data_IF_518716838043
#
_entry.id   IF_518716838043
#
_cell.length_a   1.000
_cell.length_b   1.000
_cell.length_c   1.000
_cell.angle_alpha   90.00
_cell.angle_beta   90.00
_cell.angle_gamma   90.00
#
_symmetry.space_group_name_H-M   'P 1'
#
loop_
_entity.id
_entity.type
_entity.pdbx_description
1 polymer ?
#
# COMPACT_ATOMS: atom_id res chain seq x y z
N UNK A 1 -34.77 16.56 40.94
CA UNK A 1 -33.39 16.63 41.60
C UNK A 1 -32.90 15.81 40.27
N UNK A 2 -32.59 16.01 39.32
CA UNK A 2 -32.07 15.55 37.79
C UNK A 2 -30.95 15.81 37.87
N UNK A 3 -29.90 14.83 38.16
CA UNK A 3 -28.49 14.88 38.05
C UNK A 3 -28.36 15.14 36.48
N UNK A 4 -27.37 15.94 36.25
CA UNK A 4 -26.71 16.40 35.11
C UNK A 4 -25.57 15.28 35.02
N UNK A 5 -25.58 14.49 33.70
CA UNK A 5 -24.25 13.83 33.52
C UNK A 5 -23.55 14.50 32.84
N UNK A 6 -22.56 14.38 33.62
CA UNK A 6 -21.13 15.15 33.02
C UNK A 6 -20.69 14.11 31.62
N UNK A 7 -20.97 15.41 31.06
CA UNK A 7 -20.46 14.78 29.26
C UNK A 7 -19.09 14.62 29.05
N UNK A 8 -18.80 13.46 29.09
CA UNK A 8 -17.15 13.03 29.37
C UNK A 8 -16.20 13.60 27.91
N UNK A 9 -15.41 14.94 28.21
CA UNK A 9 -15.11 15.12 27.20
C UNK A 9 -14.27 14.49 26.22
N UNK A 10 -14.28 13.44 25.04
CA UNK A 10 -13.23 12.83 24.47
C UNK A 10 -11.46 13.42 24.18
N UNK A 11 -11.19 12.17 24.42
CA UNK A 11 -9.80 12.87 24.37
C UNK A 11 -9.79 13.44 22.84
N UNK A 12 -10.30 13.17 21.90
CA UNK A 12 -10.18 13.93 21.23
C UNK A 12 -10.39 15.76 20.48
N UNK A 13 -11.31 16.00 21.80
CA UNK A 13 -11.45 17.29 21.80
C UNK A 13 -10.24 18.22 21.96
N UNK A 14 -9.22 17.55 22.56
CA UNK A 14 -7.56 17.90 23.16
C UNK A 14 -6.60 18.89 21.92
N UNK A 15 -7.08 17.94 21.10
CA UNK A 15 -5.89 18.24 19.74
C UNK A 15 -6.58 19.50 19.13
N UNK A 16 -7.44 19.58 18.61
CA UNK A 16 -8.32 20.27 17.83
C UNK A 16 -8.21 21.84 18.51
N UNK A 17 -7.19 23.09 17.20
CA UNK A 17 -7.67 24.21 17.16
C UNK A 17 -5.90 24.34 18.25
N UNK A 18 -5.08 22.99 18.42
CA UNK A 18 -3.43 23.13 19.15
C UNK A 18 -3.00 23.47 17.88
N UNK A 19 -1.71 23.82 18.10
CA UNK A 19 -0.72 23.85 17.09
C UNK A 19 0.63 23.05 17.26
N UNK A 20 1.14 22.13 16.60
CA UNK A 20 2.23 21.42 16.64
C UNK A 20 3.45 22.26 15.92
N UNK A 21 4.69 22.17 16.69
CA UNK A 21 5.94 22.33 15.82
C UNK A 21 5.62 24.18 15.34
N UNK A 22 4.89 24.90 16.39
CA UNK A 22 4.73 26.08 16.25
C UNK A 22 4.74 26.94 14.60
N UNK A 23 3.61 25.59 13.88
CA UNK A 23 3.89 25.60 12.24
C UNK A 23 2.41 25.20 11.96
N UNK A 24 2.22 24.30 12.47
CA UNK A 24 0.67 23.43 12.05
C UNK A 24 -0.55 23.61 12.94
N UNK A 25 -1.35 24.29 12.83
CA UNK A 25 -2.87 24.65 13.71
C UNK A 25 -3.81 22.82 12.86
N UNK A 26 -3.82 22.13 13.95
CA UNK A 26 -4.76 21.48 14.05
C UNK A 26 -6.33 21.77 13.57
N UNK A 27 -7.41 20.78 12.96
CA UNK A 27 -8.68 21.44 12.54
C UNK A 27 -9.28 20.84 12.76
N UNK A 28 -9.25 19.65 11.93
CA UNK A 28 -10.44 18.54 12.65
C UNK A 28 -9.08 17.25 12.71
N UNK A 29 -10.23 16.18 13.04
CA UNK A 29 -9.55 14.39 12.85
C UNK A 29 -9.90 14.01 12.01
N UNK A 30 -9.31 13.23 10.90
CA UNK A 30 -9.42 12.23 9.57
C UNK A 30 -10.08 10.98 9.69
N UNK A 31 -9.21 10.68 11.14
CA UNK A 31 -9.50 9.37 11.50
C UNK A 31 -8.72 8.81 12.10
N UNK A 32 -8.96 7.68 13.11
CA UNK A 32 -8.03 7.12 14.23
C UNK A 32 -8.15 5.46 13.69
N UNK A 33 -6.53 5.05 13.56
CA UNK A 33 -6.17 3.73 13.38
C UNK A 33 -5.68 3.24 14.65
N UNK A 34 -5.17 2.18 14.56
CA UNK A 34 -4.30 0.88 15.31
C UNK A 34 -2.64 1.81 15.90
N UNK A 35 -2.36 2.83 14.98
CA UNK A 35 -1.33 3.24 15.48
C UNK A 35 -1.53 4.97 16.16
N UNK A 36 -2.38 5.37 15.94
CA UNK A 36 -2.46 7.14 16.44
C UNK A 36 -4.02 7.59 15.73
N UNK A 37 -4.49 8.87 15.97
CA UNK A 37 -5.28 9.81 15.24
C UNK A 37 -4.36 10.26 14.44
N UNK A 38 -5.56 10.84 13.09
CA UNK A 38 -4.74 11.19 12.53
C UNK A 38 -5.92 12.78 11.71
N UNK A 39 -4.57 13.66 11.81
CA UNK A 39 -5.58 14.78 11.89
C UNK A 39 -5.15 15.84 10.51
N UNK A 40 -6.35 16.30 9.99
CA UNK A 40 -5.81 17.52 9.12
C UNK A 40 -5.38 19.14 9.58
N UNK A 41 -4.05 19.63 9.03
CA UNK A 41 -3.81 20.34 10.05
C UNK A 41 -3.46 21.98 8.90
N UNK A 42 -3.49 23.30 9.15
CA UNK A 42 -2.89 24.03 8.42
C UNK A 42 -1.86 24.61 8.02
N UNK A 43 -0.54 24.82 7.81
CA UNK A 43 0.15 25.75 7.53
C UNK A 43 -0.20 27.33 8.06
N UNK A 44 0.55 27.91 9.50
CA UNK A 44 0.79 29.05 9.89
C UNK A 44 1.10 29.52 8.71
N UNK A 45 2.36 29.34 8.05
CA UNK A 45 3.08 30.29 6.95
C UNK A 45 3.11 29.81 5.88
N UNK A 46 1.60 29.30 5.40
CA UNK A 46 1.33 29.35 4.16
C UNK A 46 -0.06 28.83 4.51
N UNK A 47 -0.73 28.87 3.14
CA UNK A 47 -2.42 28.32 3.71
C UNK A 47 -2.62 27.31 2.72
N UNK A 48 -1.38 26.34 3.01
CA UNK A 48 -1.71 24.77 2.86
C UNK A 48 -1.64 23.52 3.58
N UNK A 49 -2.58 22.69 3.54
CA UNK A 49 -2.92 21.51 4.39
C UNK A 49 -1.98 20.56 4.34
N UNK A 50 -1.99 19.83 5.74
CA UNK A 50 -1.59 18.95 5.60
C UNK A 50 -1.85 17.49 6.74
N UNK A 51 -1.49 16.49 5.80
CA UNK A 51 -2.05 15.46 7.66
C UNK A 51 -1.16 15.39 8.69
N UNK A 52 -1.11 15.04 9.59
CA UNK A 52 -0.09 15.23 10.83
C UNK A 52 -0.77 13.59 11.79
N UNK A 53 -0.16 12.52 11.42
CA UNK A 53 0.02 11.70 11.92
C UNK A 53 0.38 11.35 13.63
N UNK A 54 -0.35 11.23 14.81
CA UNK A 54 -0.05 11.47 16.11
C UNK A 54 -0.03 10.34 16.40
N UNK A 55 1.37 9.70 17.37
CA UNK A 55 1.40 8.20 18.28
C UNK A 55 1.72 8.63 19.58
N UNK A 56 0.79 8.22 20.60
CA UNK A 56 1.17 8.30 21.96
C UNK A 56 2.36 6.66 22.23
N UNK A 57 3.58 7.40 22.52
CA UNK A 57 4.44 6.60 22.79
C UNK A 57 4.46 5.83 24.02
N UNK A 58 3.81 6.29 24.77
CA UNK A 58 3.28 5.40 25.72
C UNK A 58 2.41 4.30 25.79
N UNK A 59 1.92 3.87 24.72
CA UNK A 59 1.02 2.93 23.96
C UNK A 59 1.51 2.25 23.30
N UNK A 60 2.34 3.12 21.88
CA UNK A 60 2.82 1.87 20.93
C UNK A 60 4.41 2.59 21.11
N UNK A 61 5.49 1.71 20.87
CA UNK A 61 6.97 2.32 20.69
C UNK A 61 7.52 1.85 18.99
N UNK A 62 7.58 3.52 18.53
CA UNK A 62 8.37 3.52 17.53
C UNK A 62 7.99 2.96 15.62
N UNK A 63 6.48 3.01 16.33
CA UNK A 63 5.99 1.94 14.43
C UNK A 63 5.84 3.49 13.69
N UNK A 64 5.59 4.65 14.62
CA UNK A 64 5.60 5.89 13.44
C UNK A 64 7.03 6.41 13.22
N UNK A 65 8.10 5.96 13.75
CA UNK A 65 9.45 6.14 13.38
C UNK A 65 10.09 5.68 12.43
N UNK A 66 9.30 4.27 12.61
CA UNK A 66 9.76 3.20 11.20
C UNK A 66 9.02 3.38 9.84
N UNK A 67 7.74 3.95 9.99
CA UNK A 67 7.36 4.49 9.10
C UNK A 67 7.86 5.74 8.75
N UNK A 68 8.12 6.66 9.01
CA UNK A 68 8.88 7.84 8.62
C UNK A 68 10.22 7.75 8.11
N UNK A 69 10.93 6.51 7.95
CA UNK A 69 11.67 6.04 7.02
C UNK A 69 11.68 5.23 6.23
N UNK A 70 10.15 4.47 5.90
CA UNK A 70 10.32 4.19 5.17
C UNK A 70 9.24 5.18 3.78
N UNK A 71 8.77 7.02 4.69
CA UNK A 71 8.21 7.46 3.66
C UNK A 71 9.55 8.64 2.97
N UNK A 72 10.78 8.55 4.34
CA UNK A 72 11.48 9.42 3.59
C UNK A 72 12.60 8.98 2.57
N UNK A 73 12.63 7.50 2.49
CA UNK A 73 12.95 6.56 1.38
C UNK A 73 11.90 6.60 -0.38
N UNK A 74 11.44 6.16 -0.02
CA UNK A 74 10.30 6.05 -0.86
C UNK A 74 9.61 7.43 -1.36
N UNK A 75 10.82 8.30 -2.38
CA UNK A 75 10.41 8.90 -3.33
C UNK A 75 9.56 8.79 -4.47
N UNK A 76 8.25 8.38 -4.62
CA UNK A 76 7.61 8.32 -5.86
C UNK A 76 6.18 9.44 -5.26
N UNK A 77 5.51 9.73 -6.91
CA UNK A 77 4.41 10.44 -6.81
C UNK A 77 2.90 10.23 -6.21
N UNK A 78 3.00 8.76 -5.82
CA UNK A 78 2.02 8.47 -5.76
C UNK A 78 2.16 7.68 -4.24
N UNK A 79 3.07 7.98 -3.52
CA UNK A 79 3.45 7.85 -2.06
C UNK A 79 3.50 9.31 -1.15
N UNK A 80 2.46 9.17 -0.01
CA UNK A 80 2.15 10.53 0.44
C UNK A 80 3.58 10.98 0.80
N UNK A 81 4.32 12.39 0.51
CA UNK A 81 5.39 12.84 0.51
C UNK A 81 5.52 13.30 1.89
N UNK A 82 6.64 12.82 2.98
CA UNK A 82 6.89 12.91 4.73
C UNK A 82 7.43 14.37 3.75
N UNK A 83 6.81 15.59 5.16
CA UNK A 83 7.19 16.82 5.58
C UNK A 83 7.93 16.87 6.72
N UNK A 84 8.01 16.24 8.10
CA UNK A 84 8.89 16.72 8.66
C UNK A 84 8.10 15.40 10.08
N UNK A 85 8.81 15.69 10.67
CA UNK A 85 9.21 14.32 11.74
C UNK A 85 9.59 15.12 12.92
N UNK A 86 8.73 14.53 14.08
CA UNK A 86 9.37 15.10 15.47
C UNK A 86 8.78 14.57 16.79
N UNK A 87 8.90 15.07 17.57
CA UNK A 87 7.83 14.82 18.87
C UNK A 87 7.43 16.11 19.76
N UNK A 88 6.21 16.00 20.48
CA UNK A 88 5.38 16.93 21.27
C UNK A 88 4.80 16.05 22.41
N UNK A 89 5.82 16.80 23.52
CA UNK A 89 5.08 16.02 24.75
C UNK A 89 5.03 14.27 24.74
N UNK A 90 4.38 14.02 24.54
CA UNK A 90 4.14 12.14 24.56
C UNK A 90 4.34 11.61 23.52
N UNK A 91 3.73 12.61 22.27
CA UNK A 91 3.65 12.30 21.22
C UNK A 91 4.38 12.03 20.32
N UNK A 92 4.66 11.30 19.27
CA UNK A 92 5.24 10.98 18.20
C UNK A 92 4.49 11.70 17.21
N UNK A 93 5.23 12.80 16.42
CA UNK A 93 3.86 13.24 15.00
C UNK A 93 4.70 13.32 14.16
N UNK A 94 3.99 12.80 12.84
CA UNK A 94 4.84 12.28 11.39
C UNK A 94 3.65 13.32 11.00
N UNK A 95 4.24 14.67 9.95
CA UNK A 95 3.67 15.64 9.05
C UNK A 95 4.13 15.22 7.53
N UNK A 96 2.66 14.55 6.89
CA UNK A 96 2.91 14.75 5.59
C UNK A 96 2.00 15.22 4.56
N UNK A 97 1.83 14.91 3.41
CA UNK A 97 1.00 15.74 2.01
C UNK A 97 -0.54 15.23 2.72
N UNK A 98 -1.34 15.68 2.33
CA UNK A 98 -2.67 15.95 3.02
C UNK A 98 -3.25 15.26 1.77
N UNK A 99 -3.97 13.73 2.21
CA UNK A 99 -4.78 13.03 0.84
C UNK A 99 -6.34 13.17 0.82
N UNK A 100 -7.17 13.13 -0.29
CA UNK A 100 -8.64 12.90 -0.62
C UNK A 100 -8.61 11.50 0.53
N UNK A 101 -10.30 11.11 0.09
CA UNK A 101 -10.81 10.16 1.07
C UNK A 101 -9.52 8.57 0.55
N UNK A 102 -9.97 7.72 1.73
CA UNK A 102 -9.74 6.50 1.38
C UNK A 102 -10.58 5.45 0.93
N UNK A 103 -10.24 4.92 0.02
CA UNK A 103 -11.50 3.43 -1.19
C UNK A 103 -12.43 3.27 -0.46
N UNK A 104 -12.00 3.00 1.28
CA UNK A 104 -13.15 2.66 2.13
C UNK A 104 -14.00 3.60 2.15
N UNK A 105 -13.86 4.67 3.03
CA UNK A 105 -14.88 5.45 2.84
C UNK A 105 -15.53 5.93 1.61
N UNK A 106 -15.07 5.91 0.41
CA UNK A 106 -15.83 5.97 -0.86
C UNK A 106 -16.75 5.15 -0.93
N UNK A 107 -16.06 3.44 -0.91
CA UNK A 107 -17.13 2.83 -1.13
C UNK A 107 -18.05 2.40 -0.32
N UNK A 108 -18.36 2.63 1.04
CA UNK A 108 -19.10 2.54 2.15
C UNK A 108 -20.22 3.92 1.72
N UNK A 109 -19.97 4.64 0.99
CA UNK A 109 -20.71 6.01 0.56
C UNK A 109 -21.20 5.65 -1.13
N UNK A 110 -20.86 4.87 -1.27
CA UNK A 110 -21.62 4.50 -3.06
C UNK A 110 -22.74 3.27 -2.84
N UNK A 111 -23.58 4.63 -3.50
CA UNK A 111 -25.49 3.70 -3.30
C UNK A 111 -25.40 1.80 -2.89
N UNK A 112 -24.54 1.55 -4.26
CA UNK A 112 -24.10 0.13 -4.76
C UNK A 112 -23.63 -0.46 -3.46
N UNK A 113 -22.32 -0.11 -3.32
CA UNK A 113 -21.54 -0.97 -2.59
C UNK A 113 -20.52 -1.66 -3.26
N UNK A 114 -20.42 -1.21 -4.35
CA UNK A 114 -19.99 -1.70 -5.34
C UNK A 114 -18.96 -0.96 -6.06
N UNK A 115 -17.87 -1.06 -7.28
CA UNK A 115 -17.18 -0.20 -8.37
C UNK A 115 -17.34 -1.00 -9.49
N UNK A 116 -17.66 -0.61 -10.67
CA UNK A 116 -17.49 -1.15 -11.80
C UNK A 116 -15.84 -1.83 -12.29
N UNK A 117 -16.05 -2.83 -13.41
CA UNK A 117 -15.24 -2.86 -13.94
C UNK A 117 -13.93 -1.83 -14.17
N UNK A 118 -14.59 -1.29 -14.99
CA UNK A 118 -13.44 0.16 -15.17
C UNK A 118 -13.13 0.88 -14.42
N UNK A 119 -14.05 1.24 -13.04
CA UNK A 119 -13.39 1.90 -11.93
C UNK A 119 -12.20 0.75 -10.97
N UNK A 120 -12.14 -0.52 -11.20
CA UNK A 120 -11.87 -1.05 -10.74
C UNK A 120 -10.29 -1.16 -11.47
N UNK A 121 -10.13 -1.47 -12.67
CA UNK A 121 -9.02 -2.01 -13.75
C UNK A 121 -8.13 -0.29 -13.86
N UNK A 122 -8.54 0.73 -13.60
CA UNK A 122 -8.15 2.24 -13.83
C UNK A 122 -7.09 2.37 -12.31
N UNK A 123 -7.82 1.68 -10.79
CA UNK A 123 -7.34 1.29 -9.68
C UNK A 123 -5.95 0.35 -9.47
N UNK A 124 -6.41 -0.53 -10.18
CA UNK A 124 -5.03 -1.78 -10.34
C UNK A 124 -3.92 -1.46 -10.93
N UNK A 125 -4.39 -1.29 -12.30
CA UNK A 125 -3.37 -0.61 -13.44
C UNK A 125 -2.22 0.58 -12.21
N UNK A 126 -2.77 1.75 -11.82
CA UNK A 126 -1.94 2.61 -10.37
C UNK A 126 -1.53 1.74 -9.39
N UNK A 127 -2.15 1.22 -8.81
CA UNK A 127 -1.52 0.42 -7.83
C UNK A 127 -0.57 -0.65 -7.83
N UNK A 128 -0.55 -1.68 -9.12
CA UNK A 128 0.65 -1.88 -9.74
C UNK A 128 1.76 -1.18 -9.87
N UNK A 129 1.28 -0.31 -10.44
CA UNK A 129 2.91 0.86 -10.37
C UNK A 129 3.53 1.28 -9.25
N UNK A 130 2.66 1.26 -7.94
CA UNK A 130 3.24 1.76 -6.96
C UNK A 130 3.92 0.11 -6.66
N UNK A 131 3.20 -1.08 -6.54
CA UNK A 131 3.65 -2.30 -6.05
C UNK A 131 4.89 -2.33 -6.75
N UNK A 132 5.51 -2.13 -8.16
CA UNK A 132 6.50 -2.63 -8.95
C UNK A 132 7.42 -1.16 -8.24
N UNK A 133 7.13 0.15 -7.82
CA UNK A 133 8.66 0.83 -7.30
C UNK A 133 8.79 0.62 -6.13
N UNK A 134 7.56 0.09 -5.15
CA UNK A 134 8.16 -0.23 -3.42
C UNK A 134 8.83 -1.58 -3.58
N UNK A 135 9.03 -2.49 -4.52
CA UNK A 135 8.95 -3.90 -4.64
C UNK A 135 10.89 -3.44 -5.40
N UNK A 136 11.11 -2.92 -6.06
CA UNK A 136 12.17 -2.42 -6.71
C UNK A 136 13.19 -1.63 -5.70
N UNK A 137 12.64 -0.86 -4.44
CA UNK A 137 13.02 -0.44 -3.49
C UNK A 137 13.27 -1.85 -2.07
N UNK A 138 12.85 -2.68 -3.02
CA UNK A 138 13.17 -3.79 -1.54
C UNK A 138 11.84 -4.07 -0.19
N UNK A 139 11.25 -3.10 -0.80
CA UNK A 139 10.29 -2.95 0.57
C UNK A 139 8.79 -3.70 0.24
N UNK A 140 7.88 -4.55 1.04
CA UNK A 140 7.09 -4.96 1.02
C UNK A 140 6.04 -4.22 1.90
N UNK A 141 4.67 -4.07 1.84
CA UNK A 141 4.09 -3.13 2.58
C UNK A 141 3.32 -4.34 3.91
N UNK A 142 2.72 -5.11 3.61
CA UNK A 142 2.15 -6.14 4.25
C UNK A 142 0.72 -5.96 5.12
N UNK A 143 0.07 -4.47 4.60
CA UNK A 143 -1.30 -3.94 4.86
C UNK A 143 -2.23 -3.99 4.19
N UNK A 144 -2.29 -4.38 2.73
CA UNK A 144 -3.42 -4.14 1.52
C UNK A 144 -4.89 -4.18 2.05
N UNK A 145 -5.27 -2.82 2.35
CA UNK A 145 -6.86 -2.84 2.42
C UNK A 145 -7.17 -1.53 1.83
N UNK A 146 -8.66 -1.56 1.27
CA UNK A 146 -9.18 -0.17 1.30
C UNK A 146 -8.85 0.91 1.72
N UNK A 147 -8.68 0.88 2.89
CA UNK A 147 -8.64 1.78 4.09
C UNK A 147 -6.78 2.37 4.28
N UNK A 148 -6.27 1.63 3.57
CA UNK A 148 -4.80 2.29 3.61
C UNK A 148 -4.20 2.46 1.83
N UNK A 149 -5.98 2.93 0.72
CA UNK A 149 -5.61 3.31 -0.12
C UNK A 149 -5.86 4.59 -0.45
N UNK A 150 -5.61 5.79 -0.19
CA UNK A 150 -6.83 6.97 -0.92
C UNK A 150 -6.49 7.54 -2.51
N UNK A 151 -7.60 8.46 -2.62
CA UNK A 151 -7.41 9.30 -4.11
C UNK A 151 -6.83 10.59 -3.54
N UNK A 152 -5.58 11.07 -4.05
CA UNK A 152 -5.10 12.70 -4.28
C UNK A 152 -6.33 13.81 -3.51
N UNK A 153 -5.58 14.63 -3.26
CA UNK A 153 -6.22 15.69 -2.67
C UNK A 153 -6.27 17.20 -3.64
N UNK A 154 -7.60 17.35 -4.03
CA UNK A 154 -8.02 18.63 -5.20
C UNK A 154 -7.48 18.07 -6.40
N UNK A 155 -6.62 19.00 -7.29
CA UNK A 155 -6.15 18.80 -8.34
C UNK A 155 -5.83 17.28 -8.75
N UNK A 156 -5.15 16.67 -7.81
CA UNK A 156 -4.67 15.12 -7.57
C UNK A 156 -5.25 14.17 -7.62
N UNK A 157 -6.68 14.67 -7.19
CA UNK A 157 -7.97 13.33 -6.96
C UNK A 157 -8.31 12.74 -8.47
N UNK A 158 -7.51 12.31 -9.27
CA UNK A 158 -7.26 11.49 -10.37
C UNK A 158 -6.42 10.15 -9.73
N UNK A 159 -5.01 10.49 -8.91
CA UNK A 159 -4.23 9.49 -8.55
C UNK A 159 -5.09 8.83 -7.49
N UNK A 160 -4.68 7.39 -7.52
CA UNK A 160 -4.21 6.17 -6.77
C UNK A 160 -3.06 6.61 -5.76
N UNK A 161 -3.46 6.74 -4.18
CA UNK A 161 -2.01 6.98 -3.73
C UNK A 161 -2.03 5.54 -2.96
N UNK A 162 -1.04 4.90 -1.81
CA UNK A 162 -0.95 3.72 -1.08
C UNK A 162 -0.27 4.37 0.38
N UNK A 163 -0.88 4.32 1.56
CA UNK A 163 -1.11 4.94 3.09
C UNK A 163 -0.46 3.71 3.83
N UNK A 164 0.16 4.23 4.60
CA UNK A 164 0.65 3.78 5.76
C UNK A 164 2.07 2.72 5.88
N UNK A 165 2.60 2.94 5.83
CA UNK A 165 4.41 2.19 5.64
C UNK A 165 4.77 1.69 7.24
N UNK A 166 3.52 1.74 8.38
CA UNK A 166 3.75 1.65 9.71
C UNK A 166 4.11 -0.37 9.80
N UNK A 167 3.74 -0.72 8.46
CA UNK A 167 3.53 -2.35 8.72
C UNK A 167 5.11 -3.06 7.74
N UNK A 168 5.55 -1.96 6.83
CA UNK A 168 6.22 -1.98 5.87
C UNK A 168 7.60 -2.90 6.19
N UNK A 169 8.30 -3.38 5.55
CA UNK A 169 9.24 -4.36 5.86
C UNK A 169 10.21 -4.10 4.52
N UNK A 170 11.39 -4.77 4.99
CA UNK A 170 12.37 -5.23 3.59
C UNK A 170 12.50 -6.66 3.34
N UNK A 171 12.14 -7.10 2.68
CA UNK A 171 12.21 -8.85 2.03
C UNK A 171 13.68 -8.88 1.41
N UNK A 172 14.31 -8.41 1.16
CA UNK A 172 15.60 -8.72 0.67
C UNK A 172 16.82 -8.00 0.83
N UNK A 173 18.13 -8.04 0.83
CA UNK A 173 18.91 -7.25 1.50
C UNK A 173 19.26 -6.53 0.21
N UNK A 174 19.37 -5.27 -0.02
CA UNK A 174 19.45 -4.08 -0.58
C UNK A 174 21.15 -4.23 -0.99
N UNK A 175 22.09 -4.73 -0.44
CA UNK A 175 23.40 -4.90 -0.99
C UNK A 175 23.62 -6.48 -1.81
N UNK A 176 23.10 -7.58 -1.55
CA UNK A 176 22.95 -8.83 -2.17
C UNK A 176 22.07 -9.38 -2.66
N UNK A 177 21.00 -8.07 -2.50
CA UNK A 177 19.45 -8.80 -3.49
C UNK A 177 18.98 -10.14 -2.86
N UNK A 178 19.81 -10.84 -2.33
CA UNK A 178 18.95 -12.24 -1.77
C UNK A 178 18.07 -11.94 -0.97
N UNK A 179 17.13 -12.87 -0.80
CA UNK A 179 15.44 -12.49 0.18
C UNK A 179 16.22 -13.19 1.62
N UNK A 180 15.60 -12.27 2.47
CA UNK A 180 15.50 -13.14 3.69
C UNK A 180 15.22 -14.32 3.94
N UNK A 181 15.47 -15.75 4.83
CA UNK A 181 15.03 -16.40 4.82
C UNK A 181 13.77 -17.25 5.18
N UNK A 182 12.58 -17.77 4.48
CA UNK A 182 11.74 -18.05 4.44
C UNK A 182 11.41 -18.89 6.24
N UNK A 183 10.63 -18.24 6.94
CA UNK A 183 10.30 -18.98 8.11
C UNK A 183 8.48 -18.88 8.15
N UNK A 184 8.29 -20.13 8.81
CA UNK A 184 7.17 -20.57 9.12
C UNK A 184 6.57 -20.34 10.71
N UNK A 185 5.41 -20.60 11.12
CA UNK A 185 5.04 -20.17 12.22
C UNK A 185 4.71 -18.57 13.04
N UNK A 186 5.00 -17.31 12.24
CA UNK A 186 4.66 -16.00 12.49
C UNK A 186 3.25 -15.66 12.64
N UNK A 187 3.42 -14.74 13.50
CA UNK A 187 2.00 -14.37 13.72
C UNK A 187 1.47 -13.76 12.45
N UNK A 188 -0.40 -13.43 12.57
CA UNK A 188 0.02 -12.57 11.38
C UNK A 188 -0.34 -11.46 11.54
N UNK A 189 0.24 -10.83 10.79
CA UNK A 189 0.42 -9.40 10.25
C UNK A 189 -0.46 -8.30 9.41
N UNK A 190 -1.31 -7.36 9.42
CA UNK A 190 -2.02 -6.62 8.91
C UNK A 190 -3.77 -7.17 9.19
N UNK A 191 -4.27 -7.18 8.21
CA UNK A 191 -5.61 -7.64 7.94
C UNK A 191 -6.00 -8.56 7.21
N UNK A 192 -6.51 -9.35 7.88
CA UNK A 192 -6.83 -10.88 7.96
C UNK A 192 -8.13 -11.45 6.48
N UNK A 193 -8.91 -9.91 6.37
CA UNK A 193 -9.70 -10.00 5.29
C UNK A 193 -9.15 -10.14 4.11
N UNK A 194 -8.11 -9.03 3.79
CA UNK A 194 -7.00 -8.78 2.76
C UNK A 194 -5.85 -9.77 2.45
N UNK A 195 -5.26 -10.49 3.86
CA UNK A 195 -3.98 -11.26 4.06
C UNK A 195 -4.26 -12.36 2.66
N UNK A 196 -2.75 -12.36 2.21
CA UNK A 196 -2.12 -13.98 1.59
C UNK A 196 -2.94 -15.24 2.34
N UNK A 197 -2.77 -16.25 1.30
CA UNK A 197 -3.02 -17.57 1.90
C UNK A 197 -1.94 -17.96 2.91
N UNK A 198 -0.50 -17.51 2.28
CA UNK A 198 0.63 -17.39 2.78
C UNK A 198 0.97 -16.85 4.49
N UNK A 199 0.78 -15.16 4.22
CA UNK A 199 0.37 -14.70 5.54
C UNK A 199 -0.41 -15.12 6.72
N UNK A 200 -1.96 -15.84 5.89
CA UNK A 200 -2.43 -16.15 7.38
C UNK A 200 -2.69 -17.77 7.82
N UNK A 201 -1.60 -18.14 6.75
CA UNK A 201 -1.01 -19.50 7.46
C UNK A 201 0.85 -19.09 8.55
N UNK A 202 1.05 -17.92 8.39
CA UNK A 202 2.19 -17.46 9.51
C UNK A 202 3.42 -17.93 8.96
N UNK A 203 3.39 -17.64 7.01
CA UNK A 203 4.28 -17.99 6.44
C UNK A 203 5.14 -16.86 6.09
N UNK A 204 6.71 -16.23 6.05
CA UNK A 204 7.40 -15.01 5.90
C UNK A 204 7.01 -14.46 4.64
N UNK A 205 5.95 -13.48 4.54
CA UNK A 205 5.71 -12.54 3.61
C UNK A 205 6.85 -11.51 2.70
N UNK A 206 6.48 -12.02 0.99
CA UNK A 206 7.48 -11.57 0.14
C UNK A 206 6.78 -10.17 -0.55
N UNK A 207 7.07 -10.25 -2.35
CA UNK A 207 6.39 -9.48 -2.90
C UNK A 207 4.82 -10.20 -3.59
N UNK A 208 4.85 -11.70 -3.09
CA UNK A 208 3.77 -12.55 -3.89
C UNK A 208 2.16 -12.01 -2.75
N UNK A 209 3.25 -11.62 -1.75
CA UNK A 209 1.87 -11.87 -0.63
C UNK A 209 1.06 -9.98 -1.08
N UNK A 210 2.00 -9.41 -0.52
CA UNK A 210 1.43 -7.53 -1.20
C UNK A 210 0.40 -7.70 -2.59
N UNK A 211 0.96 -8.49 -3.87
CA UNK A 211 0.13 -8.88 -4.98
C UNK A 211 -1.34 -9.34 -4.52
N UNK A 212 -1.26 -10.71 -3.93
CA UNK A 212 -2.25 -11.24 -3.76
C UNK A 212 -3.10 -10.80 -3.33
N UNK A 213 -2.68 -9.90 -1.75
CA UNK A 213 -3.53 -9.08 -0.96
C UNK A 213 -4.24 -7.83 -1.69
N UNK A 214 -3.76 -7.36 -2.91
CA UNK A 214 -4.07 -6.32 -3.83
C UNK A 214 -5.65 -7.28 -4.70
N UNK A 215 -5.63 -8.18 -5.50
CA UNK A 215 -6.07 -9.37 -5.54
C UNK A 215 -8.02 -9.42 -5.17
N UNK A 216 -7.00 -9.46 -3.34
CA UNK A 216 -8.68 -9.80 -2.92
C UNK A 216 -9.01 -8.09 -2.76
N UNK A 217 -8.45 -7.16 -2.63
CA UNK A 217 -9.14 -5.61 -2.28
C UNK A 217 -9.98 -5.31 -3.72
N UNK A 218 -9.44 -5.72 -4.84
CA UNK A 218 -9.60 -4.95 -6.38
C UNK A 218 -11.09 -6.48 -6.44
N UNK A 219 -11.19 -7.35 -6.07
CA UNK A 219 -12.17 -8.45 -5.80
C UNK A 219 -13.54 -8.13 -4.76
N UNK A 220 -12.70 -7.47 -3.74
CA UNK A 220 -13.84 -6.82 -2.38
C UNK A 220 -14.43 -5.74 -3.19
N UNK A 221 -13.62 -4.90 -4.34
CA UNK A 221 -14.03 -3.36 -4.42
C UNK A 221 -15.32 -3.88 -5.66
N UNK A 222 -15.25 -4.97 -6.30
CA UNK A 222 -15.77 -5.74 -7.47
C UNK A 222 -17.60 -5.92 -7.06
N UNK A 223 -17.23 -7.14 -6.32
CA UNK A 223 -17.96 -8.17 -5.46
C UNK A 223 -19.40 -7.37 -4.30
N UNK A 224 -18.49 -6.62 -3.24
CA UNK A 224 -18.80 -6.06 -2.38
C UNK A 224 -18.40 -7.03 -1.05
N UNK A 225 -18.59 -8.00 -1.17
CA UNK A 225 -17.84 -8.68 -0.13
C UNK A 225 -17.13 -9.77 -0.56
N UNK A 226 -16.09 -10.37 0.15
CA UNK A 226 -15.56 -11.77 -0.11
C UNK A 226 -16.24 -13.00 0.39
N UNK A 227 -16.07 -14.21 0.14
CA UNK A 227 -16.71 -15.52 0.75
C UNK A 227 -16.37 -16.01 2.01
N UNK A 228 -14.89 -15.24 2.38
CA UNK A 228 -14.75 -15.58 3.73
C UNK A 228 -15.17 -14.55 5.00
N UNK A 229 -16.10 -13.69 4.71
CA UNK A 229 -16.55 -12.43 5.72
C UNK A 229 -17.87 -12.78 6.16
N UNK A 230 -18.13 -12.20 7.24
CA UNK A 230 -19.46 -12.34 7.93
C UNK A 230 -19.77 -14.17 8.35
N UNK A 231 -18.84 -14.59 8.92
CA UNK A 231 -18.97 -16.11 9.40
C UNK A 231 -18.72 -15.37 10.97
N UNK A 232 -19.47 -16.24 11.88
CA UNK A 232 -19.85 -16.22 13.03
C UNK A 232 -18.96 -17.31 14.06
N UNK A 233 -17.77 -15.96 15.16
CA UNK A 233 -16.97 -16.42 15.35
C UNK A 233 -16.92 -16.57 16.73
N UNK A 234 -16.36 -18.00 18.00
CA UNK A 234 -16.64 -17.42 19.21
C UNK A 234 -14.87 -16.53 19.53
N UNK A 235 -13.66 -17.06 19.35
CA UNK A 235 -12.74 -16.05 19.11
C UNK A 235 -12.36 -15.51 17.91
N UNK A 236 -10.59 -14.45 18.40
CA UNK A 236 -10.16 -14.13 17.11
C UNK A 236 -9.32 -15.15 16.62
N UNK A 237 -9.40 -16.42 16.96
CA UNK A 237 -8.35 -17.47 16.62
C UNK A 237 -9.22 -17.93 15.52
N UNK A 238 -10.61 -18.58 16.48
CA UNK A 238 -11.70 -19.02 15.45
C UNK A 238 -12.01 -18.47 14.03
N UNK A 239 -11.98 -17.22 14.06
CA UNK A 239 -12.05 -16.45 13.21
C UNK A 239 -11.02 -16.57 11.62
N UNK A 240 -9.87 -16.25 12.52
CA UNK A 240 -8.50 -16.16 11.53
C UNK A 240 -8.54 -18.10 10.97
N UNK A 241 -8.95 -18.64 11.49
CA UNK A 241 -9.24 -20.46 11.33
C UNK A 241 -10.20 -20.18 10.03
N UNK A 242 -11.31 -19.54 10.58
CA UNK A 242 -12.06 -20.03 9.44
C UNK A 242 -12.01 -19.15 8.17
N UNK A 243 -11.79 -18.11 8.47
CA UNK A 243 -11.35 -17.13 6.97
C UNK A 243 -10.19 -18.26 5.92
N UNK A 244 -8.82 -18.80 6.91
CA UNK A 244 -8.05 -19.58 6.34
C UNK A 244 -8.37 -20.56 5.34
N UNK A 245 -9.50 -21.51 6.57
CA UNK A 245 -10.06 -22.66 5.72
C UNK A 245 -10.32 -22.11 4.39
N UNK A 246 -11.59 -20.98 4.50
CA UNK A 246 -12.26 -21.09 3.55
C UNK A 246 -11.16 -20.38 2.30
N UNK A 247 -10.33 -19.49 2.31
CA UNK A 247 -9.68 -19.08 1.43
C UNK A 247 -8.72 -19.97 0.68
N UNK A 248 -8.47 -20.97 1.23
CA UNK A 248 -7.53 -22.36 0.72
C UNK A 248 -8.46 -22.88 -0.16
N UNK A 249 -9.66 -23.04 0.36
CA UNK A 249 -10.89 -23.57 -0.60
C UNK A 249 -11.75 -23.23 -1.54
N UNK A 250 -12.16 -21.86 -1.30
CA UNK A 250 -12.16 -21.47 -2.46
C UNK A 250 -11.34 -20.88 -3.86
N UNK A 251 -11.60 -21.43 -5.25
CA UNK A 251 -10.57 -21.57 -6.07
C UNK A 251 -10.31 -20.32 -6.48
N UNK A 252 -10.03 -19.94 -7.69
CA UNK A 252 -9.57 -18.66 -8.67
C UNK A 252 -10.67 -18.36 -9.28
N UNK A 253 -11.49 -19.36 -10.10
CA UNK A 253 -12.61 -19.92 -10.57
C UNK A 253 -14.21 -19.46 -9.58
N UNK A 254 -14.09 -19.31 -8.80
CA UNK A 254 -15.04 -19.53 -8.03
C UNK A 254 -15.23 -17.90 -7.51
N UNK A 255 -13.80 -17.65 -7.07
CA UNK A 255 -13.84 -16.43 -6.50
C UNK A 255 -13.97 -15.51 -7.89
N UNK A 256 -14.07 -15.80 -8.77
CA UNK A 256 -14.23 -14.83 -9.83
C UNK A 256 -15.09 -15.05 -11.26
N UNK A 257 -16.04 -15.51 -10.61
CA UNK A 257 -17.28 -16.06 -11.60
C UNK A 257 -17.88 -14.83 -11.66
N UNK A 258 -18.26 -14.82 -13.01
CA UNK A 258 -18.98 -13.48 -13.68
C UNK A 258 -18.31 -12.23 -13.96
N UNK A 259 -17.12 -12.70 -13.81
CA UNK A 259 -16.18 -11.46 -13.74
C UNK A 259 -15.07 -11.50 -15.67
N UNK A 260 -14.54 -10.38 -16.10
CA UNK A 260 -13.65 -10.97 -17.02
C UNK A 260 -12.59 -11.88 -16.43
N UNK A 261 -12.02 -12.84 -17.29
CA UNK A 261 -11.16 -14.18 -17.11
C UNK A 261 -10.01 -13.32 -16.45
N UNK A 262 -9.91 -12.49 -17.32
CA UNK A 262 -7.94 -11.61 -16.38
C UNK A 262 -7.91 -11.45 -15.17
N UNK A 263 -9.38 -11.40 -14.11
CA UNK A 263 -9.24 -11.30 -13.08
C UNK A 263 -9.36 -12.74 -12.37
N UNK A 264 -9.36 -14.14 -12.87
CA UNK A 264 -9.05 -15.18 -12.34
C UNK A 264 -7.59 -15.34 -12.70
N UNK A 265 -6.60 -15.36 -14.00
CA UNK A 265 -5.57 -14.94 -14.42
C UNK A 265 -4.81 -14.19 -13.39
N UNK A 266 -4.94 -13.45 -12.97
CA UNK A 266 -4.52 -12.61 -11.95
C UNK A 266 -4.68 -13.25 -10.14
N UNK A 267 -5.30 -13.68 -10.00
CA UNK A 267 -5.54 -14.08 -8.95
C UNK A 267 -4.72 -15.67 -8.55
N UNK A 268 -4.97 -16.60 -9.82
CA UNK A 268 -3.93 -17.59 -10.02
C UNK A 268 -2.19 -17.41 -10.39
N UNK A 269 -1.93 -16.40 -10.81
CA UNK A 269 -0.77 -15.73 -11.17
C UNK A 269 0.08 -15.90 -9.79
N UNK A 270 -0.56 -14.90 -9.09
CA UNK A 270 0.23 -14.53 -7.84
C UNK A 270 -0.46 -15.19 -6.51
N UNK A 271 -1.27 -16.41 -6.46
CA UNK A 271 -0.87 -17.33 -5.53
C UNK A 271 -0.10 -18.81 -6.40
N UNK A 272 0.13 -18.62 -7.30
CA UNK A 272 1.35 -19.57 -7.95
C UNK A 272 2.71 -19.12 -7.66
N UNK A 273 2.86 -17.80 -7.21
CA UNK A 273 3.64 -16.88 -7.36
C UNK A 273 4.97 -17.60 -6.13
N UNK A 274 6.09 -18.10 -6.70
CA UNK A 274 7.38 -18.51 -5.55
C UNK A 274 7.86 -17.92 -4.28
N UNK A 275 8.17 -17.67 -3.14
CA UNK A 275 8.79 -16.58 -2.58
C UNK A 275 9.74 -15.77 -2.69
N UNK A 276 10.54 -16.47 -3.27
CA UNK A 276 12.02 -15.49 -4.29
C UNK A 276 11.80 -14.79 -5.67
N UNK A 277 10.00 -15.40 -5.92
CA UNK A 277 10.19 -15.58 -7.81
C UNK A 277 9.94 -13.82 -7.94
N UNK A 278 10.30 -13.22 -8.87
CA UNK A 278 10.18 -11.71 -9.58
C UNK A 278 8.91 -11.63 -10.15
N UNK A 279 8.04 -11.06 -9.59
CA UNK A 279 6.45 -10.60 -10.26
C UNK A 279 6.74 -10.02 -11.98
N UNK A 280 6.15 -10.62 -12.65
CA UNK A 280 5.93 -9.87 -14.00
C UNK A 280 5.02 -8.80 -13.96
N UNK A 281 5.23 -7.28 -13.51
CA UNK A 281 4.52 -6.02 -13.05
C UNK A 281 3.66 -6.03 -14.61
N UNK A 282 4.34 -6.08 -16.05
CA UNK A 282 4.10 -5.46 -16.98
C UNK A 282 2.44 -6.69 -17.38
N UNK A 283 2.80 -8.18 -17.11
CA UNK A 283 2.05 -8.91 -17.51
C UNK A 283 0.87 -8.27 -16.49
N UNK A 284 0.82 -8.54 -15.58
CA UNK A 284 -0.49 -7.77 -14.51
C UNK A 284 -1.04 -6.77 -15.08
N UNK A 285 0.07 -5.55 -15.08
CA UNK A 285 -0.68 -4.31 -15.45
C UNK A 285 -1.45 -4.42 -16.98
N UNK A 286 -1.35 -5.37 -17.66
CA UNK A 286 -1.88 -5.66 -19.22
C UNK A 286 -3.18 -6.66 -19.50
N UNK A 287 -3.00 -7.69 -17.86
CA UNK A 287 -4.32 -8.00 -17.80
C UNK A 287 -5.54 -6.79 -17.79
N UNK A 288 -5.59 -6.12 -16.96
CA UNK A 288 -6.29 -4.61 -16.72
C UNK A 288 -6.78 -3.90 -18.08
N UNK A 289 -5.22 -3.92 -18.65
CA UNK A 289 -5.59 -3.05 -19.86
C UNK A 289 -6.07 -3.63 -20.87
N UNK A 290 -6.47 -4.91 -21.03
CA UNK A 290 -6.74 -6.08 -21.73
C UNK A 290 -8.37 -5.83 -21.30
N UNK A 291 -8.75 -5.85 -20.26
CA UNK A 291 -10.20 -5.68 -19.72
C UNK A 291 -11.05 -4.58 -20.29
N UNK A 292 -9.61 -3.05 -20.50
CA UNK A 292 -10.15 -1.95 -20.96
C UNK A 292 -10.76 -2.23 -22.08
N UNK A 293 -9.46 -3.00 -22.87
CA UNK A 293 -10.09 -2.94 -24.25
C UNK A 293 -10.88 -3.76 -24.73
N UNK A 294 -11.40 -4.97 -24.01
CA UNK A 294 -12.14 -5.52 -24.49
C UNK A 294 -13.55 -4.89 -24.29
N UNK A 295 -13.81 -3.81 -23.46
CA UNK A 295 -15.38 -3.29 -23.48
C UNK A 295 -15.37 -1.83 -24.03
N UNK A 296 -14.06 -1.68 -25.07
CA UNK A 296 -13.72 -0.26 -25.84
C UNK A 296 -13.34 1.08 -24.89
N UNK A 297 -12.49 0.97 -23.45
CA UNK A 297 -12.56 1.75 -23.13
C UNK A 297 -10.82 1.49 -23.01
N UNK A 298 -10.48 3.26 -22.35
CA UNK A 298 -9.28 3.21 -21.59
C UNK A 298 -8.76 3.68 -20.68
N UNK A 299 -7.45 3.47 -20.66
CA UNK A 299 -7.07 4.09 -19.22
C UNK A 299 -7.11 5.71 -19.17
N UNK A 300 -8.05 6.13 -18.24
CA UNK A 300 -8.70 7.30 -18.25
C UNK A 300 -8.96 8.40 -17.64
N UNK A 301 -8.42 6.96 -16.08
CA UNK A 301 -9.12 7.64 -14.73
C UNK A 301 -10.39 7.70 -14.58
N UNK A 302 -11.21 7.05 -15.33
CA UNK A 302 -12.64 7.13 -14.87
C UNK A 302 -13.09 5.95 -13.15
N UNK A 303 -14.17 7.04 -12.71
CA UNK A 303 -14.08 6.38 -11.14
C UNK A 303 -16.16 6.77 -11.31
N UNK A 304 -16.39 5.79 -10.64
CA UNK A 304 -17.75 5.48 -10.43
C UNK A 304 -17.82 6.53 -9.03
N UNK A 305 -17.60 7.79 -8.32
CA UNK A 305 -17.84 8.33 -7.30
C UNK A 305 -17.72 9.73 -7.96
N UNK A 306 -17.32 10.02 -8.91
CA UNK A 306 -17.17 11.24 -9.92
C UNK A 306 -18.53 11.07 -10.37
N UNK A 307 -19.07 10.13 -11.26
CA UNK A 307 -20.40 9.87 -11.54
C UNK A 307 -21.73 10.13 -10.58
N UNK A 308 -21.63 10.12 -9.51
CA UNK A 308 -22.31 10.23 -8.34
C UNK A 308 -22.48 11.58 -7.55
N UNK A 309 -21.20 12.52 -8.30
CA UNK A 309 -21.34 13.35 -7.57
C UNK A 309 -21.19 13.53 -5.87
N UNK A 310 -20.54 12.77 -5.49
CA UNK A 310 -19.67 12.81 -4.39
C UNK A 310 -17.95 13.09 -4.41
N UNK A 311 -18.82 14.74 -4.02
CA UNK A 311 -17.20 15.83 -3.80
C UNK A 311 -16.55 15.41 -2.88
N UNK A 312 -15.46 15.37 -3.08
CA UNK A 312 -14.69 15.00 -1.55
C UNK A 312 -15.01 15.69 -0.20
N UNK A 313 -15.74 16.92 -0.72
CA UNK A 313 -15.94 17.80 0.73
C UNK A 313 -17.01 17.27 1.37
N UNK A 314 -17.87 16.34 0.55
CA UNK A 314 -19.44 15.56 1.27
C UNK A 314 -19.01 14.35 1.88
N UNK A 315 -17.96 13.71 1.60
CA UNK A 315 -17.44 12.73 2.16
C UNK A 315 -17.10 13.44 3.66
N UNK A 316 -17.95 14.12 4.42
CA UNK A 316 -17.87 14.49 5.80
C UNK A 316 -18.12 13.49 6.74
N UNK A 317 -17.44 13.16 7.54
CA UNK A 317 -18.12 12.62 8.53
C UNK A 317 -19.38 12.80 9.15
N UNK A 318 -20.13 12.38 9.80
CA UNK A 318 -21.65 12.99 10.01
C UNK A 318 -21.18 13.62 11.19
N UNK A 319 -20.25 14.29 11.65
CA UNK A 319 -19.81 15.34 13.19
C UNK A 319 -20.19 16.27 13.07
N UNK A 320 -21.21 16.80 14.02
CA UNK A 320 -21.32 18.13 14.59
C UNK A 320 -20.43 19.60 14.48
N UNK A 321 -20.84 20.31 13.70
CA UNK A 321 -20.30 21.15 14.16
C UNK A 321 -20.62 22.10 15.81
N UNK A 322 -19.09 22.17 16.40
CA UNK A 322 -19.47 23.26 17.62
C UNK A 322 -17.89 23.57 17.29
N UNK A 323 -18.48 24.85 17.12
CA UNK A 323 -17.84 26.28 17.12
C UNK A 323 -17.56 26.46 19.08
N UNK A 324 -16.24 26.18 19.24
CA UNK A 324 -15.82 26.51 20.45
C UNK A 324 -14.43 27.37 20.45
N UNK A 325 -14.20 28.83 20.50
CA UNK A 325 -12.99 29.64 21.19
C UNK A 325 -12.17 29.10 22.26
N UNK A 326 -11.28 28.95 22.48
CA UNK A 326 -10.64 28.97 23.65
C UNK A 326 -8.97 28.74 23.62
N UNK A 327 -8.08 30.40 23.96
CA UNK A 327 -6.88 29.93 23.86
C UNK A 327 -6.31 28.59 25.01
N UNK A 328 -5.34 28.12 24.59
CA UNK A 328 -4.78 27.60 24.99
C UNK A 328 -3.30 27.18 24.55
N UNK A 329 -2.23 27.38 26.06
CA UNK A 329 -0.64 27.58 26.10
C UNK A 329 -0.32 27.20 25.34
N UNK A 330 1.14 27.24 25.27
CA UNK A 330 2.40 27.38 24.76
C UNK A 330 3.42 26.24 24.94
N UNK A 331 3.16 24.83 24.04
CA UNK A 331 3.93 23.96 24.60
C UNK A 331 4.93 23.85 23.21
N UNK A 332 6.13 24.28 23.12
CA UNK A 332 6.92 24.61 21.91
C UNK A 332 7.50 22.72 21.53
N UNK A 333 6.82 21.66 20.82
CA UNK A 333 7.63 20.67 20.34
C UNK A 333 8.83 20.94 19.10
N UNK A 334 9.79 20.29 19.39
CA UNK A 334 10.89 19.97 17.95
C UNK A 334 10.26 19.40 17.17
N UNK A 335 10.68 19.99 15.84
CA UNK A 335 10.43 19.44 14.76
C UNK A 335 12.21 19.30 14.43
N UNK A 336 12.09 18.68 13.99
CA UNK A 336 13.21 17.80 12.77
C UNK A 336 13.44 17.86 11.12
N UNK A 337 13.98 18.37 10.48
CA UNK A 337 13.83 18.61 8.61
C UNK A 337 14.54 16.81 8.50
N UNK A 338 14.09 16.51 7.50
CA UNK A 338 14.14 15.16 6.54
C UNK A 338 15.52 14.96 7.05
N UNK A 339 16.77 15.10 6.29
CA UNK A 339 17.97 14.67 6.15
C UNK A 339 18.78 14.78 8.11
N UNK A 340 17.91 15.09 8.73
CA UNK A 340 18.38 15.15 10.34
C UNK A 340 17.81 13.88 11.07
N UNK A 341 16.41 13.21 10.49
CA UNK A 341 15.47 12.43 10.80
C UNK A 341 16.55 11.48 10.24
N UNK A 342 17.15 11.03 9.38
CA UNK A 342 18.34 9.95 8.70
C UNK A 342 19.46 9.89 10.01
N UNK A 343 19.99 10.45 10.40
CA UNK A 343 20.86 10.71 11.63
C UNK A 343 20.81 10.24 12.87
N UNK A 344 19.78 11.49 12.88
CA UNK A 344 19.30 10.49 14.08
C UNK A 344 18.17 8.84 14.43
N UNK A 345 17.52 8.63 13.91
CA UNK A 345 16.86 7.09 13.58
C UNK A 345 18.51 6.28 13.51
N UNK A 346 19.33 6.34 12.84
CA UNK A 346 20.79 5.49 12.79
C UNK A 346 21.44 5.43 14.09
N UNK A 347 21.34 6.73 15.09
CA UNK A 347 22.01 6.74 16.33
C UNK A 347 21.01 5.93 16.86
N UNK A 348 19.45 5.93 16.65
CA UNK A 348 19.38 5.41 17.79
C UNK A 348 18.91 4.07 17.59
N UNK A 349 18.69 3.45 16.59
CA UNK A 349 19.04 1.64 16.39
C UNK A 349 20.22 1.22 16.50
N UNK A 350 21.51 2.02 16.46
CA UNK A 350 23.03 1.87 17.16
C UNK A 350 22.79 1.54 18.44
N UNK A 351 21.35 2.37 19.29
CA UNK A 351 21.74 2.89 20.53
C UNK A 351 21.00 1.55 21.36
N UNK A 352 19.86 0.86 20.29
CA UNK A 352 19.21 -0.30 20.39
C UNK A 352 19.90 -1.56 20.60
N UNK A 353 20.86 -1.68 19.57
CA UNK A 353 21.95 -2.69 19.07
C UNK A 353 22.42 -3.03 20.57
N UNK A 354 23.18 -1.81 21.20
CA UNK A 354 23.97 -2.01 22.36
C UNK A 354 23.41 -2.17 23.55
N UNK A 355 22.07 -1.65 23.60
CA UNK A 355 21.17 -2.49 24.95
C UNK A 355 20.93 -3.36 24.61
N UNK A 356 20.36 -4.00 23.98
CA UNK A 356 20.19 -6.04 24.11
C UNK A 356 18.62 -5.95 24.06
N UNK A 357 17.74 -5.05 23.74
CA UNK A 357 16.66 -4.93 23.43
C UNK A 357 16.17 -5.68 22.75
N UNK A 358 17.08 -6.51 21.91
CA UNK A 358 16.58 -7.27 21.14
C UNK A 358 15.71 -7.93 20.89
N UNK A 359 14.28 -7.33 20.97
CA UNK A 359 13.24 -8.73 20.84
C UNK A 359 13.64 -9.21 19.38
N UNK A 360 13.48 -9.88 19.38
CA UNK A 360 13.60 -11.25 18.03
C UNK A 360 12.71 -10.97 17.02
N UNK A 361 12.84 -9.56 16.63
CA UNK A 361 11.54 -9.11 15.37
C UNK A 361 12.79 -8.29 14.69
N UNK A 362 13.06 -9.95 13.53
CA UNK A 362 13.66 -9.48 12.30
C UNK A 362 13.20 -8.20 11.07
N UNK A 363 12.80 -7.46 11.74
CA UNK A 363 12.28 -5.90 11.20
C UNK A 363 13.41 -4.92 10.92
N UNK A 364 14.60 -5.31 11.51
CA UNK A 364 15.64 -4.37 11.64
C UNK A 364 17.06 -5.84 10.99
N UNK A 365 17.66 -5.67 10.39
CA UNK A 365 18.61 -6.50 9.74
C UNK A 365 19.65 -4.96 9.13
N UNK A 366 19.88 -4.42 9.91
CA UNK A 366 20.91 -3.25 9.36
C UNK A 366 22.13 -3.44 8.94
N UNK A 367 22.73 -3.10 7.76
CA UNK A 367 23.59 -2.86 7.24
C UNK A 367 24.67 -1.68 7.50
N UNK A 368 25.49 -1.92 8.02
CA UNK A 368 26.23 -0.91 8.49
C UNK A 368 26.63 0.47 7.03
N UNK A 369 26.81 -0.35 5.57
CA UNK A 369 26.26 0.52 4.65
C UNK A 369 25.64 1.44 4.47
N UNK A 370 24.42 1.14 4.75
CA UNK A 370 23.35 1.43 4.18
C UNK A 370 23.20 3.43 4.77
N UNK A 371 23.82 3.54 5.85
CA UNK A 371 23.82 5.05 6.28
C UNK A 371 24.48 5.51 5.36
N UNK A 372 25.46 5.52 4.34
CA UNK A 372 26.09 5.97 3.34
C UNK A 372 24.82 6.57 1.92
N UNK A 373 24.35 5.28 1.72
CA UNK A 373 22.93 5.46 0.55
C UNK A 373 21.73 6.64 0.89
N UNK A 374 21.57 6.30 2.36
CA UNK A 374 20.94 7.31 2.74
C UNK A 374 21.19 8.94 2.65
N UNK A 375 22.08 9.23 2.67
CA UNK A 375 22.83 10.76 2.66
C UNK A 375 22.70 10.83 0.80
N UNK A 376 23.55 9.97 0.44
CA UNK A 376 23.62 9.96 -1.25
C UNK A 376 22.29 10.05 -1.74
N UNK A 377 21.32 9.53 -1.29
CA UNK A 377 19.99 9.64 -1.94
C UNK A 377 19.22 10.95 -2.28
N UNK A 378 19.60 11.63 -0.61
CA UNK A 378 19.33 13.12 -0.42
C UNK A 378 19.69 14.24 -1.41
N UNK A 379 20.60 13.74 -2.18
CA UNK A 379 21.69 14.46 -3.14
C UNK A 379 21.44 14.51 -4.14
N UNK A 380 20.73 13.16 -4.84
CA UNK A 380 20.85 12.97 -6.07
C UNK A 380 19.23 12.83 -6.58
N UNK A 381 18.72 13.76 -6.69
CA UNK A 381 17.88 14.93 -7.17
C UNK A 381 17.22 14.55 -8.78
N UNK A 382 18.58 13.88 -9.39
CA UNK A 382 18.55 13.77 -10.62
C UNK A 382 17.43 12.85 -11.37
N UNK A 383 17.77 11.59 -10.78
CA UNK A 383 16.54 10.17 -10.99
C UNK A 383 15.43 10.62 -11.03
N UNK A 384 14.90 11.60 -9.96
CA UNK A 384 13.35 11.98 -9.65
C UNK A 384 12.65 12.69 -11.07
N UNK A 385 13.75 13.39 -11.76
CA UNK A 385 12.99 13.92 -12.97
C UNK A 385 12.92 12.54 -14.19
N UNK A 386 13.41 12.07 -14.37
CA UNK A 386 13.32 10.93 -15.20
C UNK A 386 11.89 10.35 -15.31
N UNK A 387 11.29 9.92 -13.82
CA UNK A 387 9.97 9.41 -13.42
C UNK A 387 9.48 10.54 -13.41
N UNK A 388 9.53 12.02 -13.19
CA UNK A 388 8.72 13.16 -13.59
C UNK A 388 7.82 13.35 -15.30
N UNK A 389 8.99 13.01 -16.08
CA UNK A 389 8.72 13.04 -17.16
C UNK A 389 7.06 11.75 -17.63
N UNK A 390 7.70 10.59 -16.97
CA UNK A 390 7.08 9.33 -17.31
C UNK A 390 5.77 9.69 -16.83
N UNK A 391 5.50 10.73 -15.84
CA UNK A 391 4.05 10.59 -15.23
C UNK A 391 3.45 11.16 -16.18
N UNK A 392 3.66 12.23 -16.84
CA UNK A 392 3.15 13.31 -17.51
C UNK A 392 2.96 13.14 -18.98
N UNK A 393 3.57 11.93 -19.73
CA UNK A 393 3.75 11.36 -20.99
C UNK A 393 2.84 10.05 -20.90
N UNK A 394 1.79 9.40 -20.44
CA UNK A 394 1.37 8.09 -20.48
C UNK A 394 0.67 8.27 -22.04
N UNK A 395 1.55 7.99 -23.43
CA UNK A 395 0.95 7.20 -24.45
C UNK A 395 1.61 5.77 -24.05
N UNK A 396 1.18 4.06 -24.10
CA UNK A 396 1.35 3.49 -24.29
C UNK A 396 2.98 3.31 -25.25
N UNK A 397 4.24 3.65 -24.87
CA UNK A 397 5.32 3.26 -25.47
C UNK A 397 5.83 1.72 -24.98
N UNK A 398 6.98 1.11 -26.02
CA UNK A 398 7.28 -0.09 -25.58
C UNK A 398 8.69 0.10 -24.89
N UNK A 399 9.15 -0.55 -24.07
CA UNK A 399 10.25 0.04 -23.63
C UNK A 399 11.80 -0.60 -24.71
N UNK A 400 12.57 0.21 -25.02
CA UNK A 400 13.97 -0.77 -26.01
C UNK A 400 14.14 -2.18 -25.13
N UNK A 401 14.37 -2.88 -25.53
CA UNK A 401 14.91 -4.17 -24.62
C UNK A 401 16.62 -4.03 -24.54
N UNK A 402 17.32 -4.25 -23.78
CA UNK A 402 18.67 -3.96 -24.19
C UNK A 402 19.32 -5.03 -24.72
N UNK A 403 20.25 -5.11 -25.29
CA UNK A 403 21.09 -5.99 -26.05
C UNK A 403 21.67 -7.09 -25.04
N UNK A 404 21.19 -8.14 -25.30
CA UNK A 404 21.89 -9.15 -24.74
C UNK A 404 23.13 -9.89 -25.48
N UNK A 405 24.24 -9.20 -24.70
CA UNK A 405 25.79 -9.69 -25.12
C UNK A 405 25.59 -11.33 -25.94
N UNK A 406 25.45 -11.41 -27.77
CA UNK A 406 25.73 -12.33 -27.76
C UNK A 406 27.13 -13.06 -27.85
N UNK A 407 27.45 -14.32 -27.01
CA UNK A 407 28.46 -14.84 -26.95
C UNK A 407 28.48 -16.57 -27.87
N UNK A 408 29.29 -15.32 -29.28
CA UNK A 408 29.21 -16.94 -30.53
C UNK A 408 29.13 -18.25 -30.37
N UNK A 409 28.65 -18.78 -30.71
CA UNK A 409 28.72 -20.13 -31.34
C UNK A 409 28.50 -20.08 -32.97
N UNK A 410 29.82 -20.95 -33.56
CA UNK A 410 29.67 -21.14 -35.03
C UNK A 410 27.73 -21.83 -35.29
N UNK A 411 28.34 -21.49 -36.89
CA UNK A 411 26.88 -22.25 -37.70
C UNK A 411 27.09 -23.70 -37.43
N UNK A 412 26.22 -24.43 -37.52
CA UNK A 412 25.37 -25.78 -38.13
C UNK A 412 24.84 -25.86 -39.42
N UNK A 413 25.37 -25.77 -40.40
CA UNK A 413 24.73 -26.31 -41.61
C UNK A 413 23.72 -27.25 -41.81
N UNK A 414 22.67 -26.82 -42.62
CA UNK A 414 20.89 -27.73 -42.27
C UNK A 414 20.85 -29.28 -43.50
N UNK A 415 20.81 -29.78 -42.68
CA UNK A 415 21.31 -31.29 -43.84
C UNK A 415 19.85 -31.20 -44.32
N UNK A 416 19.40 -31.56 -45.68
CA UNK A 416 18.34 -32.09 -46.47
C UNK A 416 17.74 -33.15 -46.03
N UNK A 417 16.47 -33.63 -45.63
CA UNK A 417 16.09 -34.92 -45.76
C UNK A 417 14.35 -34.52 -46.61
N UNK A 418 14.00 -35.66 -47.29
CA UNK A 418 13.46 -36.03 -48.92
C UNK A 418 12.35 -36.19 -48.53
N UNK A 419 11.15 -35.81 -49.03
CA UNK A 419 10.15 -36.60 -49.13
C UNK A 419 10.07 -37.85 -49.61
N UNK A 420 8.97 -38.48 -48.51
CA UNK A 420 8.48 -40.06 -49.28
C UNK A 420 7.17 -39.65 -48.72
N UNK A 421 6.27 -39.96 -49.70
CA UNK A 421 4.68 -40.12 -50.20
C UNK A 421 4.34 -41.81 -49.46
N UNK A 422 3.67 -41.98 -48.74
CA UNK A 422 2.14 -43.27 -49.07
C UNK A 422 1.35 -43.05 -47.64
N UNK A 423 0.15 -43.12 -47.77
CA UNK A 423 -0.83 -44.02 -48.32
C UNK A 423 -1.70 -44.72 -46.67
N UNK A 424 -2.78 -44.24 -46.34
CA UNK A 424 -3.97 -44.92 -46.63
C UNK A 424 -3.90 -46.14 -45.13
N UNK A 425 -4.64 -45.88 -44.19
CA UNK A 425 -6.08 -46.58 -44.02
C UNK A 425 -6.66 -46.88 -42.50
N UNK A 426 -7.76 -45.96 -42.66
CA UNK A 426 -9.12 -46.77 -41.79
C UNK A 426 -8.77 -47.73 -40.59
N UNK A 427 -9.91 -47.27 -39.61
CA UNK A 427 -10.42 -47.80 -38.88
C UNK A 427 -10.79 -47.36 -37.62
N UNK A 428 -11.48 -46.66 -37.08
CA UNK A 428 -13.17 -46.98 -36.34
C UNK A 428 -12.21 -48.21 -34.73
N UNK A 429 -13.50 -47.33 -34.03
CA UNK A 429 -14.26 -47.96 -32.88
C UNK A 429 -13.93 -47.64 -31.18
N UNK A 430 -14.33 -46.88 -30.47
CA UNK A 430 -15.42 -47.24 -29.19
C UNK A 430 -14.23 -47.67 -28.40
N UNK A 431 -14.20 -47.35 -26.97
CA UNK A 431 -15.18 -47.05 -25.57
C UNK A 431 -14.68 -45.44 -25.10
#
# INVERSE_FOLDING_TARGET
MSGKSADSITEEDIFIGKTIFNKYKLIRKLGEGSFGSIYQAQSKNSNKYYALKLEDMRKNKYVLEEESIFLSYLNFPRIPKLKSYGYSGSYVILVMELLGSSLDKIFDNLPSRKMSIRCVCNIAYQLLLIFEFIHNCDIIHRDIKPANIAIGYEEKSKYIYLLDFGLAKKYRSSKTKKHFNFKQGNKLIGNARYSSINAIEGGTQSRRDDLESLGYVLLYLLLGRLPWQGHLSHSKEDKYYKIKQIKKSTTAEELCQGLPSQFKEYVEYTRNLEYESDPDYNYLKNLFLTVLKQYNWQFDYYYDWDQVGLTLSEIKDKEKDNNINNEISKNTGSEHPIPKICNKISQLVEERQKSGDIFEDDRFVTDPEQETMFAANASRNESAENYREYSNSMTPYAYPRKPVKQTGCLPCQPKSYKKEKEKDNSCCIIF
#
